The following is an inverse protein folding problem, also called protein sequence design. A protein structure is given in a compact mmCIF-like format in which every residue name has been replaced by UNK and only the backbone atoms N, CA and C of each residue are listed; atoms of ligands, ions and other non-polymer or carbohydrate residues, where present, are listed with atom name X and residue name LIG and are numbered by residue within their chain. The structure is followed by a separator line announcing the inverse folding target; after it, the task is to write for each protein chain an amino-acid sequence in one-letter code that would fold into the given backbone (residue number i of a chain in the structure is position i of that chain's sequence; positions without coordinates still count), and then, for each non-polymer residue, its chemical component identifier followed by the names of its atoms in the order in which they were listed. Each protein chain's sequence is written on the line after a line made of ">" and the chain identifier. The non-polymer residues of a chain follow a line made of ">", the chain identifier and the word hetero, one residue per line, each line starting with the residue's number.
data_IF_826227011633
#
_entry.id   IF_826227011633
#
_cell.length_a   1.000
_cell.length_b   1.000
_cell.length_c   1.000
_cell.angle_alpha   90.00
_cell.angle_beta   90.00
_cell.angle_gamma   90.00
#
_symmetry.space_group_name_H-M   'P 1'
#
loop_
_entity.id
_entity.type
_entity.pdbx_description
1 polymer ?
#
# COMPACT_ATOMS: atom_id res chain seq x y z
N UNK A 1 9.66 17.27 18.25
CA UNK A 1 10.35 16.14 19.14
C UNK A 1 11.00 15.03 18.54
N UNK A 2 11.66 14.64 19.25
CA UNK A 2 12.47 13.45 19.15
C UNK A 2 12.41 12.22 20.42
N UNK A 3 11.45 11.68 19.99
CA UNK A 3 10.99 10.20 21.00
C UNK A 3 12.02 9.27 20.59
N UNK A 4 12.44 9.44 22.04
CA UNK A 4 13.59 8.69 23.09
C UNK A 4 12.90 8.08 23.96
N UNK A 5 11.73 7.66 24.10
CA UNK A 5 10.91 7.05 24.94
C UNK A 5 10.17 5.80 24.71
N UNK A 6 11.32 4.69 25.00
CA UNK A 6 11.40 3.17 24.82
C UNK A 6 10.44 2.50 25.27
N UNK A 7 9.20 2.69 25.89
CA UNK A 7 7.82 2.43 26.52
C UNK A 7 7.51 1.00 26.56
N UNK A 8 8.02 0.35 25.59
CA UNK A 8 7.06 -1.15 25.12
C UNK A 8 8.70 -1.89 25.80
N UNK A 9 7.57 -2.87 27.41
CA UNK A 9 8.49 -3.71 27.78
C UNK A 9 9.51 -4.91 26.63
N UNK A 10 10.69 -5.38 27.31
CA UNK A 10 11.74 -6.32 26.64
C UNK A 10 12.35 -5.25 25.81
N UNK A 11 11.99 -4.29 25.38
CA UNK A 11 12.70 -3.48 24.01
C UNK A 11 13.95 -2.31 24.57
N UNK A 12 14.87 -2.27 23.84
CA UNK A 12 16.27 -1.93 24.54
C UNK A 12 16.92 -1.37 23.19
N UNK A 13 16.61 -1.89 22.07
CA UNK A 13 17.43 -1.32 20.75
C UNK A 13 17.72 0.43 21.02
N UNK A 14 16.70 1.51 21.13
CA UNK A 14 17.16 3.02 20.81
C UNK A 14 17.73 3.05 22.10
N UNK A 15 17.62 2.73 23.31
CA UNK A 15 18.31 2.90 24.74
C UNK A 15 19.56 2.56 24.16
N UNK A 16 20.02 1.53 23.99
CA UNK A 16 21.62 1.12 23.59
C UNK A 16 21.46 1.91 22.56
N UNK A 17 21.25 2.41 21.37
CA UNK A 17 21.50 3.55 20.35
C UNK A 17 22.02 4.46 21.03
N UNK A 18 21.01 5.12 21.86
CA UNK A 18 21.80 6.42 22.51
C UNK A 18 22.53 6.12 23.51
N UNK A 19 22.79 4.84 24.14
CA UNK A 19 24.38 4.79 24.76
C UNK A 19 25.87 4.79 23.95
N UNK A 20 25.51 4.38 23.06
CA UNK A 20 26.40 4.04 21.93
C UNK A 20 27.08 5.01 21.22
N UNK A 21 25.55 5.48 20.61
CA UNK A 21 25.83 6.63 19.31
C UNK A 21 25.39 7.95 19.72
N UNK A 22 24.92 8.21 20.84
CA UNK A 22 24.58 9.79 21.26
C UNK A 22 25.24 11.03 20.54
N UNK A 23 26.35 11.06 20.21
CA UNK A 23 26.91 12.32 19.17
C UNK A 23 26.32 12.35 17.76
N UNK A 24 26.14 10.68 17.15
CA UNK A 24 25.30 10.88 15.67
C UNK A 24 24.02 11.22 15.95
N UNK A 25 23.67 10.73 17.13
CA UNK A 25 21.83 10.79 17.23
C UNK A 25 21.59 12.45 17.64
N UNK A 26 22.67 13.22 18.10
CA UNK A 26 22.49 14.92 18.37
C UNK A 26 22.71 15.32 17.14
N UNK A 27 23.16 15.08 16.50
CA UNK A 27 24.43 15.16 14.55
C UNK A 27 23.02 15.37 14.00
N UNK A 28 22.56 14.37 13.57
CA UNK A 28 21.27 14.24 12.93
C UNK A 28 20.39 15.46 13.67
N UNK A 29 19.99 15.28 14.81
CA UNK A 29 18.88 16.19 15.22
C UNK A 29 19.40 17.47 14.93
N UNK A 30 20.41 17.82 14.66
CA UNK A 30 20.95 19.27 14.40
C UNK A 30 20.59 19.41 12.54
N UNK A 31 20.68 18.24 12.12
CA UNK A 31 20.61 18.50 10.70
C UNK A 31 19.15 18.58 10.42
N UNK A 32 18.37 17.53 10.92
CA UNK A 32 16.59 18.07 11.24
C UNK A 32 16.72 19.36 11.39
N UNK A 33 16.77 20.02 12.40
CA UNK A 33 16.29 21.14 13.19
C UNK A 33 17.19 22.56 12.04
N UNK A 34 18.33 22.15 11.03
CA UNK A 34 18.15 22.81 10.65
C UNK A 34 17.57 23.01 8.54
N UNK A 35 16.95 21.88 8.63
CA UNK A 35 16.19 21.67 7.90
C UNK A 35 14.43 22.47 8.00
N UNK A 36 14.48 22.39 8.99
CA UNK A 36 13.26 22.53 9.62
C UNK A 36 12.94 23.58 10.46
N UNK A 37 13.82 24.33 10.88
CA UNK A 37 14.32 25.42 11.67
C UNK A 37 12.81 25.95 12.55
N UNK A 38 12.82 24.85 13.92
CA UNK A 38 11.55 24.92 14.59
C UNK A 38 12.51 25.41 15.45
N UNK A 39 10.93 26.11 16.35
CA UNK A 39 11.47 27.38 17.65
C UNK A 39 12.34 26.74 18.91
N UNK A 40 11.79 25.29 18.50
CA UNK A 40 12.44 24.58 19.97
C UNK A 40 12.38 22.98 19.61
N UNK A 41 13.39 21.86 19.98
CA UNK A 41 13.34 20.66 19.54
C UNK A 41 13.69 20.11 21.03
N UNK A 42 12.29 19.16 21.61
CA UNK A 42 12.58 18.09 22.67
C UNK A 42 12.89 16.94 22.47
N UNK A 43 13.72 16.58 23.15
CA UNK A 43 14.20 14.73 23.36
C UNK A 43 13.16 14.23 24.72
N UNK A 44 12.05 13.71 24.40
CA UNK A 44 11.18 12.65 25.21
C UNK A 44 12.03 11.36 25.69
N UNK A 45 12.53 11.01 26.80
CA UNK A 45 13.07 9.79 27.25
C UNK A 45 12.56 9.88 28.91
N UNK A 46 12.48 8.19 28.91
CA UNK A 46 11.66 7.98 30.13
C UNK A 46 13.32 7.60 31.02
N UNK A 47 12.33 8.00 32.46
CA UNK A 47 13.28 7.88 33.72
C UNK A 47 14.29 6.57 33.85
N UNK A 48 13.75 5.19 33.59
CA UNK A 48 14.12 4.07 33.16
C UNK A 48 15.78 4.05 32.55
N UNK A 49 15.75 4.77 31.92
CA UNK A 49 17.56 4.63 30.79
C UNK A 49 18.14 5.57 31.75
N UNK A 50 19.30 6.09 32.55
CA UNK A 50 19.78 6.23 33.06
C UNK A 50 21.34 6.87 32.50
N UNK A 51 21.58 5.87 31.81
CA UNK A 51 23.05 5.59 31.05
C UNK A 51 22.82 6.44 29.98
N UNK A 52 21.43 6.02 29.17
CA UNK A 52 21.36 6.83 27.85
C UNK A 52 21.11 8.47 28.38
N UNK A 53 20.58 8.87 29.65
CA UNK A 53 19.96 10.01 30.03
C UNK A 53 21.79 10.80 30.12
N UNK A 54 22.39 10.18 30.80
CA UNK A 54 23.61 10.61 30.96
C UNK A 54 24.67 11.25 29.73
N UNK A 55 24.47 10.09 29.11
CA UNK A 55 24.94 10.11 27.61
C UNK A 55 24.63 11.26 26.72
N UNK A 56 23.75 11.41 26.27
CA UNK A 56 22.66 12.54 25.99
C UNK A 56 22.99 13.86 26.58
N UNK A 57 22.94 13.84 27.93
CA UNK A 57 22.78 15.34 28.69
C UNK A 57 24.75 15.97 28.41
N UNK A 58 25.59 14.58 28.75
CA UNK A 58 27.07 15.29 28.01
C UNK A 58 27.26 15.48 26.29
N UNK A 59 26.77 15.27 25.44
CA UNK A 59 26.91 15.86 24.17
C UNK A 59 25.95 16.75 23.83
N UNK A 60 24.70 17.17 24.66
CA UNK A 60 24.11 18.46 24.54
C UNK A 60 24.47 19.65 25.27
N UNK A 61 25.60 19.53 26.50
CA UNK A 61 26.21 20.78 27.06
C UNK A 61 26.63 21.63 25.89
N UNK A 62 26.67 21.67 24.69
CA UNK A 62 26.83 23.11 23.76
C UNK A 62 26.24 22.96 22.60
N UNK A 63 24.84 21.90 22.87
CA UNK A 63 23.85 22.18 21.71
C UNK A 63 22.71 22.99 22.61
N UNK A 64 22.68 24.59 21.70
CA UNK A 64 21.57 25.42 22.04
C UNK A 64 20.64 25.01 21.24
N UNK A 65 18.89 25.30 21.72
CA UNK A 65 18.23 25.09 21.36
C UNK A 65 17.46 23.61 21.15
N UNK A 66 18.67 22.38 21.72
CA UNK A 66 17.71 21.23 22.00
C UNK A 66 17.58 20.78 23.75
N UNK A 67 16.48 20.63 23.84
CA UNK A 67 16.29 20.68 25.33
C UNK A 67 15.85 18.81 25.49
N UNK A 68 16.59 18.29 26.60
CA UNK A 68 16.34 16.82 26.92
C UNK A 68 15.21 17.00 28.21
N UNK A 69 14.19 16.39 28.18
CA UNK A 69 13.06 15.85 29.30
C UNK A 69 12.94 14.68 29.54
N UNK A 70 13.28 14.24 30.59
CA UNK A 70 13.00 12.94 31.13
C UNK A 70 11.65 13.22 32.08
N UNK A 71 11.27 11.76 31.39
CA UNK A 71 9.57 11.88 31.62
C UNK A 71 9.47 10.28 32.45
N UNK A 72 8.07 10.36 33.23
CA UNK A 72 8.03 8.63 34.09
C UNK A 72 8.12 7.75 33.28
N UNK A 73 8.41 6.94 33.42
CA UNK A 73 8.27 5.42 32.69
C UNK A 73 7.02 5.09 33.13
N UNK A 74 6.41 5.68 32.04
CA UNK A 74 4.87 4.80 31.69
C UNK A 74 4.23 4.53 30.48
N UNK A 75 3.50 2.97 30.33
CA UNK A 75 3.26 2.95 28.87
C UNK A 75 1.78 3.50 28.56
N UNK A 76 1.16 3.76 27.41
CA UNK A 76 2.26 4.13 26.12
C UNK A 76 2.68 5.28 26.31
N UNK A 77 3.97 6.11 26.78
CA UNK A 77 4.36 7.29 27.14
C UNK A 77 4.74 7.69 25.53
N UNK A 78 5.50 6.51 25.07
CA UNK A 78 6.25 6.52 23.65
C UNK A 78 5.42 6.49 22.51
N UNK A 79 3.94 6.63 22.91
CA UNK A 79 3.25 6.76 21.80
C UNK A 79 3.00 8.46 21.10
N UNK A 80 3.26 8.28 19.73
CA UNK A 80 3.32 10.11 18.81
C UNK A 80 2.25 10.80 19.73
N UNK A 81 1.35 10.39 19.69
CA UNK A 81 0.20 11.70 20.36
C UNK A 81 0.39 11.17 21.49
N UNK A 82 0.67 10.57 22.26
CA UNK A 82 0.57 10.75 23.90
C UNK A 82 2.44 11.66 23.98
N UNK A 83 3.17 11.49 23.46
CA UNK A 83 4.61 11.96 23.83
C UNK A 83 4.42 13.32 23.38
N UNK A 84 3.81 13.66 22.53
CA UNK A 84 3.03 15.20 21.91
C UNK A 84 2.77 15.68 22.95
N UNK A 85 1.75 15.32 23.95
CA UNK A 85 0.80 15.70 24.58
C UNK A 85 1.56 16.08 26.05
N UNK A 86 2.12 14.89 26.19
CA UNK A 86 3.34 15.09 27.80
C UNK A 86 4.17 15.94 27.29
N UNK A 87 4.46 16.33 26.23
CA UNK A 87 5.75 17.18 25.85
C UNK A 87 5.21 18.67 26.11
N UNK A 88 4.42 18.87 25.64
CA UNK A 88 3.67 20.46 24.68
C UNK A 88 2.62 20.60 25.32
N UNK A 89 1.65 19.75 25.86
CA UNK A 89 0.36 19.98 26.37
C UNK A 89 -0.45 20.48 25.57
N UNK A 90 -0.09 19.91 24.15
CA UNK A 90 -1.43 20.10 22.84
C UNK A 90 -1.51 18.28 22.54
N UNK A 91 -2.75 18.54 22.47
CA UNK A 91 -3.62 17.45 21.89
C UNK A 91 -3.26 17.39 20.59
N UNK A 92 -2.94 16.30 19.70
CA UNK A 92 -3.53 16.17 18.46
C UNK A 92 -5.29 16.02 17.77
N UNK A 93 -5.18 16.32 17.21
CA UNK A 93 -6.92 16.99 16.85
C UNK A 93 -7.79 15.36 15.93
N UNK A 94 -8.84 15.11 16.58
CA UNK A 94 -9.28 13.65 15.47
C UNK A 94 -9.30 13.76 14.50
N UNK A 95 -8.40 12.38 13.70
CA UNK A 95 -8.64 12.26 12.59
C UNK A 95 -7.03 13.53 12.02
N UNK A 96 -6.42 14.12 12.61
CA UNK A 96 -5.52 14.78 12.39
C UNK A 96 -3.93 14.15 12.67
N UNK A 97 -3.08 14.90 12.18
CA UNK A 97 -1.98 14.88 12.62
C UNK A 97 -0.70 15.77 13.27
N UNK A 98 0.21 15.06 13.99
CA UNK A 98 1.11 16.26 14.63
C UNK A 98 1.56 17.37 13.84
N UNK A 99 1.41 17.32 12.53
CA UNK A 99 1.91 18.25 11.78
C UNK A 99 1.02 19.24 12.16
N UNK A 100 -0.50 19.50 11.68
CA UNK A 100 -1.12 20.19 11.85
C UNK A 100 -1.57 20.95 13.08
N UNK A 101 -0.69 20.57 14.25
CA UNK A 101 -0.34 21.39 15.72
C UNK A 101 0.93 21.98 15.84
N UNK A 102 1.78 22.07 14.56
CA UNK A 102 3.11 22.51 14.36
C UNK A 102 4.35 21.76 14.79
N UNK A 103 3.36 20.65 14.95
CA UNK A 103 4.64 19.63 15.92
C UNK A 103 5.53 18.34 14.86
N UNK A 104 6.75 18.43 14.37
CA UNK A 104 7.37 17.34 14.02
C UNK A 104 7.51 15.80 14.78
N UNK A 105 7.46 14.40 14.84
CA UNK A 105 8.37 13.51 15.94
C UNK A 105 8.94 12.95 14.86
N UNK A 106 10.04 12.70 15.42
CA UNK A 106 11.03 11.61 14.81
C UNK A 106 11.49 10.32 15.91
N UNK A 107 11.98 9.18 15.60
CA UNK A 107 12.22 8.85 16.60
C UNK A 107 14.13 8.60 16.38
N UNK A 108 14.79 8.26 17.75
CA UNK A 108 16.14 8.75 17.69
C UNK A 108 16.90 7.51 16.71
N UNK A 109 16.69 6.63 16.35
CA UNK A 109 17.39 6.17 15.28
C UNK A 109 17.20 6.43 13.98
N UNK A 110 16.05 7.22 13.69
CA UNK A 110 15.71 8.11 12.48
C UNK A 110 16.76 9.16 12.47
N UNK A 111 16.78 9.86 13.35
CA UNK A 111 17.94 10.97 13.94
C UNK A 111 19.03 10.48 13.52
N UNK A 112 19.80 9.37 14.22
CA UNK A 112 21.00 8.65 13.25
C UNK A 112 20.64 8.52 12.12
N UNK A 113 19.99 7.24 11.46
CA UNK A 113 19.94 7.36 10.33
C UNK A 113 20.61 8.68 8.97
N UNK A 114 19.53 9.72 9.87
CA UNK A 114 19.53 11.07 8.79
C UNK A 114 21.21 11.37 8.79
N UNK A 115 21.64 10.82 9.99
CA UNK A 115 23.32 11.39 10.28
C UNK A 115 24.11 10.68 9.37
N UNK A 116 24.00 9.45 9.14
CA UNK A 116 24.35 8.61 7.93
C UNK A 116 24.64 8.94 7.07
N UNK A 117 23.36 9.32 6.25
CA UNK A 117 23.07 9.36 5.06
C UNK A 117 23.31 11.04 4.39
N UNK A 118 23.31 11.73 5.25
CA UNK A 118 23.93 13.27 4.85
C UNK A 118 25.59 13.37 5.41
N UNK A 119 25.97 13.25 6.09
CA UNK A 119 27.09 13.15 6.67
C UNK A 119 28.29 12.30 5.85
N UNK A 120 27.67 10.98 6.03
CA UNK A 120 28.63 10.04 5.74
C UNK A 120 28.15 9.12 4.43
N UNK A 121 27.32 9.80 4.02
CA UNK A 121 26.88 9.06 2.43
C UNK A 121 26.38 7.21 2.47
N UNK A 122 26.01 7.28 4.07
CA UNK A 122 25.43 5.90 3.73
C UNK A 122 23.96 5.48 3.61
N UNK A 123 23.32 4.78 3.09
CA UNK A 123 21.91 4.43 2.95
C UNK A 123 21.84 3.83 4.25
N UNK A 124 20.10 3.60 4.76
CA UNK A 124 19.59 3.20 5.85
C UNK A 124 19.84 1.87 5.28
N UNK A 125 20.80 0.86 5.84
CA UNK A 125 21.28 -0.92 5.80
C UNK A 125 20.97 -1.73 6.75
N UNK A 126 21.36 -0.92 7.25
CA UNK A 126 20.96 -2.11 9.11
C UNK A 126 20.56 -1.19 10.04
N UNK A 127 19.82 -1.55 11.23
CA UNK A 127 19.27 -1.22 12.72
C UNK A 127 19.67 -1.75 13.59
N UNK A 128 19.70 -1.29 14.93
CA UNK A 128 19.53 -2.14 16.02
C UNK A 128 18.42 -2.28 16.09
N UNK A 129 18.70 -4.48 16.58
CA UNK A 129 17.04 -4.84 16.78
C UNK A 129 17.11 -5.71 18.65
N UNK A 130 16.77 -5.60 18.89
CA UNK A 130 16.65 -6.34 20.45
C UNK A 130 16.06 -7.52 20.14
N UNK A 131 17.01 -8.76 20.50
CA UNK A 131 16.59 -10.55 20.74
C UNK A 131 16.62 -10.76 21.97
N UNK A 132 15.25 -10.89 22.72
CA UNK A 132 15.34 -11.16 24.20
C UNK A 132 13.99 -12.49 24.35
N UNK A 133 13.59 -12.77 25.65
CA UNK A 133 12.84 -13.63 25.99
C UNK A 133 13.37 -14.79 25.86
N UNK A 134 12.68 -15.23 27.01
CA UNK A 134 13.61 -16.87 27.68
C UNK A 134 13.73 -17.79 26.69
N UNK A 135 13.14 -18.00 25.86
CA UNK A 135 13.87 -19.14 24.44
C UNK A 135 15.03 -18.59 23.82
N UNK A 136 15.27 -17.15 24.12
CA UNK A 136 17.17 -17.03 23.36
C UNK A 136 17.75 -16.89 24.52
N UNK A 137 19.30 -17.71 24.60
CA UNK A 137 19.97 -17.99 25.61
C UNK A 137 20.84 -16.94 25.53
N UNK A 138 21.00 -16.39 24.68
CA UNK A 138 21.72 -14.90 24.76
C UNK A 138 21.34 -13.78 24.37
N UNK A 139 20.91 -13.39 25.39
CA UNK A 139 19.41 -11.90 24.65
C UNK A 139 20.60 -10.89 25.29
N UNK A 140 20.23 -9.45 24.28
CA UNK A 140 20.92 -8.60 23.68
C UNK A 140 20.55 -7.79 22.28
N UNK A 141 21.35 -6.81 22.35
CA UNK A 141 20.91 -5.92 20.88
C UNK A 141 22.53 -6.30 19.94
N UNK A 142 21.80 -6.26 18.58
CA UNK A 142 22.71 -6.70 17.45
C UNK A 142 22.06 -5.58 16.25
N UNK A 143 23.35 -5.27 15.24
CA UNK A 143 22.82 -4.32 14.39
C UNK A 143 22.75 -5.61 12.99
N UNK A 144 21.23 -5.63 12.70
CA UNK A 144 20.73 -6.27 11.87
C UNK A 144 20.92 -5.68 10.38
N UNK A 145 21.39 -6.35 9.49
CA UNK A 145 21.16 -6.01 8.35
C UNK A 145 19.41 -6.52 7.58
N UNK A 146 18.59 -5.37 7.02
CA UNK A 146 17.87 -5.07 6.51
C UNK A 146 18.06 -6.55 5.25
N UNK A 147 16.64 -7.46 5.74
CA UNK A 147 16.30 -8.09 4.62
C UNK A 147 17.09 -9.39 5.15
N UNK A 148 17.70 -9.36 6.59
CA UNK A 148 18.75 -10.60 7.21
C UNK A 148 17.70 -11.27 7.43
N UNK A 149 17.07 -13.09 7.64
CA UNK A 149 15.78 -13.83 8.03
C UNK A 149 16.20 -13.86 9.43
N UNK A 150 14.90 -13.70 10.46
CA UNK A 150 14.37 -13.96 11.68
C UNK A 150 15.31 -15.11 12.15
N UNK A 151 14.99 -16.26 11.38
CA UNK A 151 15.65 -17.06 11.64
C UNK A 151 16.95 -17.33 11.83
N UNK A 152 17.97 -16.65 11.20
CA UNK A 152 19.41 -16.11 11.07
C UNK A 152 19.59 -15.64 13.03
N UNK A 153 18.85 -14.91 12.66
CA UNK A 153 19.23 -13.59 14.21
C UNK A 153 19.18 -14.60 15.27
N UNK A 154 17.57 -15.79 15.03
CA UNK A 154 17.35 -16.00 16.53
C UNK A 154 18.15 -16.92 16.86
N UNK A 155 18.79 -17.79 15.59
CA UNK A 155 19.61 -19.56 15.73
C UNK A 155 21.22 -18.65 16.31
N UNK A 156 21.28 -17.62 15.68
CA UNK A 156 22.71 -17.23 16.46
C UNK A 156 22.78 -16.72 17.98
N UNK A 157 21.52 -16.14 18.17
CA UNK A 157 21.18 -15.77 19.41
C UNK A 157 20.89 -16.52 20.43
N UNK A 158 20.78 -18.02 20.14
CA UNK A 158 20.78 -19.18 20.61
C UNK A 158 19.51 -19.11 21.02
N UNK A 159 18.90 -19.36 20.16
CA UNK A 159 17.05 -20.09 20.12
C UNK A 159 16.85 -21.13 20.24
N UNK A 160 16.31 -21.43 21.48
CA UNK A 160 15.64 -22.80 22.24
C UNK A 160 13.98 -23.07 21.77
N UNK A 161 13.34 -23.01 21.06
CA UNK A 161 12.21 -23.32 20.90
C UNK A 161 11.73 -24.28 21.68
N UNK A 162 10.61 -24.03 22.03
CA UNK A 162 9.33 -25.29 23.34
C UNK A 162 8.83 -26.37 21.85
N UNK A 163 7.99 -26.83 22.56
CA UNK A 163 7.01 -27.62 21.37
C UNK A 163 6.07 -26.88 20.36
N UNK A 164 6.12 -25.92 20.93
CA UNK A 164 5.05 -24.44 20.05
C UNK A 164 5.40 -22.93 20.27
N UNK A 165 6.67 -23.14 19.20
CA UNK A 165 7.55 -22.15 19.29
C UNK A 165 6.51 -20.49 18.56
N UNK A 166 6.48 -19.60 19.93
CA UNK A 166 6.00 -18.31 19.45
C UNK A 166 7.28 -17.33 19.12
N UNK A 167 7.42 -17.11 18.16
CA UNK A 167 7.98 -15.32 18.02
C UNK A 167 7.75 -14.05 17.47
N UNK A 168 8.12 -12.44 18.37
CA UNK A 168 6.43 -11.97 18.00
C UNK A 168 7.85 -10.72 17.72
N UNK A 169 7.42 -10.41 16.77
CA UNK A 169 8.08 -8.89 15.93
C UNK A 169 7.91 -7.51 16.85
N UNK A 170 8.25 -6.94 17.58
CA UNK A 170 8.38 -5.50 18.37
C UNK A 170 7.87 -6.55 19.59
N UNK A 171 7.09 -5.55 20.06
CA UNK A 171 7.02 -6.35 21.83
C UNK A 171 5.50 -6.50 22.39
N UNK A 172 5.35 -7.34 23.49
CA UNK A 172 4.30 -8.11 23.89
C UNK A 172 3.13 -7.30 23.63
N UNK A 173 3.30 -5.91 23.75
CA UNK A 173 1.64 -5.81 23.78
C UNK A 173 1.12 -5.06 22.22
N UNK A 174 2.10 -4.09 21.63
CA UNK A 174 2.24 -3.99 19.91
C UNK A 174 2.84 -4.76 18.57
N UNK A 175 3.20 -5.99 19.26
CA UNK A 175 4.13 -6.81 18.23
C UNK A 175 3.22 -7.33 17.82
N UNK A 176 3.57 -8.54 16.76
CA UNK A 176 2.55 -9.41 16.24
C UNK A 176 3.51 -10.89 15.98
N UNK A 177 2.91 -11.57 15.97
CA UNK A 177 3.36 -13.42 16.14
C UNK A 177 3.73 -13.72 14.51
N UNK A 178 5.00 -13.95 14.16
CA UNK A 178 5.64 -14.40 13.37
C UNK A 178 4.68 -15.97 12.75
N UNK A 179 4.46 -16.01 11.76
CA UNK A 179 3.65 -17.46 11.12
C UNK A 179 4.59 -18.26 10.59
N UNK A 180 5.93 -18.07 10.62
CA UNK A 180 7.42 -18.57 9.89
C UNK A 180 8.46 -17.26 10.22
N UNK A 181 9.60 -18.03 10.24
CA UNK A 181 10.95 -17.03 10.63
C UNK A 181 11.67 -16.92 9.53
N UNK A 182 11.46 -17.39 8.45
CA UNK A 182 12.04 -17.07 7.06
C UNK A 182 11.74 -15.70 6.53
N UNK A 183 10.73 -14.81 7.21
CA UNK A 183 11.01 -13.42 7.18
C UNK A 183 11.98 -12.44 7.69
N UNK A 184 12.51 -11.50 6.88
CA UNK A 184 13.23 -10.53 6.57
C UNK A 184 13.32 -9.44 7.94
N UNK A 185 14.12 -9.22 8.72
CA UNK A 185 14.11 -7.90 9.42
C UNK A 185 13.81 -6.48 8.15
N UNK A 186 12.98 -5.66 8.43
CA UNK A 186 12.62 -4.76 7.70
C UNK A 186 12.77 -3.47 8.88
N UNK A 187 12.69 -2.00 7.74
CA UNK A 187 13.18 -0.74 8.29
C UNK A 187 12.24 -0.73 9.99
N UNK A 188 11.03 -1.47 10.51
CA UNK A 188 10.51 -1.14 11.40
C UNK A 188 10.80 -2.03 12.57
N UNK A 189 11.57 -3.30 12.39
CA UNK A 189 11.76 -4.02 13.33
C UNK A 189 12.67 -3.45 14.33
N UNK A 190 12.18 -3.74 15.42
CA UNK A 190 13.04 -3.05 16.55
C UNK A 190 13.50 -4.84 17.63
N UNK A 191 12.49 -5.38 17.67
CA UNK A 191 12.52 -6.48 18.32
C UNK A 191 12.15 -7.91 18.10
N UNK A 192 13.18 -8.79 18.42
CA UNK A 192 12.14 -10.04 18.23
C UNK A 192 12.45 -10.56 19.60
N UNK A 193 10.85 -11.01 20.22
CA UNK A 193 10.97 -11.54 21.30
C UNK A 193 10.25 -13.15 21.40
N UNK A 194 11.12 -13.86 21.53
CA UNK A 194 11.27 -15.37 21.41
C UNK A 194 10.77 -15.80 23.12
N UNK A 195 9.58 -15.86 23.41
CA UNK A 195 8.90 -16.20 25.00
C UNK A 195 8.83 -17.15 25.19
N UNK A 196 9.39 -17.78 26.12
CA UNK A 196 9.11 -19.13 26.64
C UNK A 196 7.58 -19.46 27.34
N UNK A 197 6.99 -20.66 27.21
CA UNK A 197 6.00 -21.45 27.80
C UNK A 197 5.16 -20.49 29.12
N UNK A 198 5.94 -20.74 29.82
CA UNK A 198 6.13 -19.74 31.21
C UNK A 198 5.68 -18.51 31.31
N UNK A 199 6.42 -17.77 30.35
CA UNK A 199 6.58 -16.51 29.75
C UNK A 199 4.56 -16.11 29.27
N UNK A 200 4.41 -16.79 28.21
CA UNK A 200 3.48 -16.67 27.46
C UNK A 200 1.86 -17.00 28.83
N UNK A 201 2.29 -18.03 29.74
CA UNK A 201 1.06 -18.38 30.39
C UNK A 201 0.63 -19.03 29.60
N UNK A 202 -1.10 -19.72 30.47
CA UNK A 202 -2.00 -20.42 29.71
C UNK A 202 -2.80 -19.40 29.07
N UNK A 203 -3.26 -19.92 27.73
CA UNK A 203 -4.62 -19.06 27.13
C UNK A 203 -5.82 -18.92 28.11
N UNK A 204 -5.96 -17.98 28.23
CA UNK A 204 -7.16 -17.15 28.80
C UNK A 204 -8.43 -17.53 27.75
N UNK A 205 -9.69 -18.01 28.69
CA UNK A 205 -10.82 -17.90 27.76
C UNK A 205 -11.70 -16.50 27.89
N UNK A 206 -11.98 -15.86 26.38
CA UNK A 206 -13.22 -14.64 26.60
C UNK A 206 -14.25 -15.00 27.86
N UNK A 207 -14.33 -14.37 28.29
CA UNK A 207 -15.69 -14.09 29.37
C UNK A 207 -16.10 -13.12 28.95
N UNK A 208 -17.85 -13.02 29.39
CA UNK A 208 -18.81 -11.70 29.09
C UNK A 208 -17.99 -10.23 29.98
N UNK A 209 -18.45 -9.18 29.52
CA UNK A 209 -18.42 -8.11 29.72
C UNK A 209 -18.44 -7.98 31.23
N UNK A 210 -18.21 -7.38 32.40
CA UNK A 210 -18.88 -6.70 33.28
C UNK A 210 -18.72 -5.88 33.71
N UNK A 211 -18.35 -5.16 32.82
CA UNK A 211 -18.54 -3.66 32.28
C UNK A 211 -18.33 -2.64 33.72
N UNK A 212 -17.10 -2.84 33.93
CA UNK A 212 -16.06 -2.63 35.62
C UNK A 212 -15.50 -1.21 34.72
N UNK A 213 -15.49 -0.93 33.54
CA UNK A 213 -15.03 0.29 33.39
C UNK A 213 -13.46 0.18 33.57
N UNK A 214 -12.87 -0.28 33.82
CA UNK A 214 -11.41 -0.44 34.22
C UNK A 214 -10.46 -0.49 32.79
N UNK A 215 -11.47 -0.57 31.74
CA UNK A 215 -10.33 -0.25 30.29
C UNK A 215 -10.80 0.54 29.96
N UNK A 216 -11.64 1.65 30.20
CA UNK A 216 -12.02 3.03 30.44
C UNK A 216 -10.74 4.49 30.95
N UNK A 217 -10.57 3.51 32.09
CA UNK A 217 -9.02 4.23 32.99
C UNK A 217 -8.14 4.00 32.64
N UNK A 218 -8.02 3.03 31.68
CA UNK A 218 -6.14 2.19 31.17
C UNK A 218 -6.22 3.36 29.90
N UNK A 219 -7.19 4.10 29.17
CA UNK A 219 -7.48 3.91 27.89
C UNK A 219 -6.70 5.93 27.77
N UNK A 220 -5.23 5.63 26.63
CA UNK A 220 -4.20 6.77 26.83
C UNK A 220 -4.83 7.89 26.06
N UNK A 221 -6.12 7.51 25.29
CA UNK A 221 -6.92 8.37 24.18
C UNK A 221 -8.28 8.88 24.84
N UNK A 222 -8.45 8.62 25.76
CA UNK A 222 -9.79 8.83 26.82
C UNK A 222 -10.95 8.24 25.90
N UNK A 223 -11.10 7.43 25.33
CA UNK A 223 -11.89 6.35 24.65
C UNK A 223 -12.79 5.48 25.30
N UNK A 224 -13.83 5.25 25.13
CA UNK A 224 -14.61 3.86 25.68
C UNK A 224 -14.58 2.60 25.30
N UNK A 225 -13.39 1.71 25.49
CA UNK A 225 -13.54 0.57 24.93
C UNK A 225 -14.49 -0.61 24.87
N UNK A 226 -15.15 -0.53 26.23
CA UNK A 226 -16.30 -1.56 26.57
C UNK A 226 -17.49 -0.58 25.28
N UNK A 227 -17.51 0.48 24.87
CA UNK A 227 -18.56 0.45 24.07
C UNK A 227 -18.08 0.22 22.60
N UNK A 228 -16.55 0.68 22.37
CA UNK A 228 -16.49 0.49 20.94
C UNK A 228 -16.52 -0.98 21.02
N UNK A 229 -15.98 -2.30 21.93
CA UNK A 229 -16.27 -3.80 22.05
C UNK A 229 -17.78 -4.18 21.63
N UNK A 230 -18.80 -3.88 22.25
CA UNK A 230 -20.04 -3.91 21.52
C UNK A 230 -20.52 -3.68 20.00
N UNK A 231 -19.92 -2.18 20.18
CA UNK A 231 -20.02 -2.10 18.25
C UNK A 231 -19.54 -2.35 17.28
N UNK A 232 -18.32 -3.00 17.50
CA UNK A 232 -17.33 -3.90 16.49
C UNK A 232 -17.88 -5.46 16.57
N UNK A 233 -18.10 -6.10 17.77
CA UNK A 233 -18.46 -7.52 17.81
C UNK A 233 -20.24 -7.26 17.06
N UNK A 234 -21.33 -6.07 17.28
CA UNK A 234 -22.63 -5.85 16.61
C UNK A 234 -22.38 -5.69 15.09
N UNK A 235 -21.15 -5.55 15.02
CA UNK A 235 -20.93 -4.79 13.38
C UNK A 235 -21.40 -3.41 12.97
N UNK A 236 -21.51 -2.72 14.36
CA UNK A 236 -22.18 -1.20 13.73
C UNK A 236 -21.25 0.08 13.33
N UNK A 237 -20.81 -0.48 12.22
CA UNK A 237 -19.45 0.34 11.79
C UNK A 237 -19.48 2.13 12.15
N UNK A 238 -20.52 2.53 11.64
CA UNK A 238 -21.16 3.84 12.01
C UNK A 238 -20.99 4.63 13.37
N UNK A 239 -21.56 3.90 14.38
CA UNK A 239 -21.70 3.93 15.56
C UNK A 239 -20.04 3.79 16.29
N UNK A 240 -19.14 2.77 15.90
CA UNK A 240 -18.00 2.73 16.01
C UNK A 240 -17.04 4.16 15.38
N UNK A 241 -17.54 4.43 14.76
CA UNK A 241 -17.04 5.52 13.74
C UNK A 241 -17.22 6.67 14.39
N UNK A 242 -18.36 7.32 15.02
CA UNK A 242 -19.00 8.03 15.75
C UNK A 242 -18.31 8.13 17.14
N UNK A 243 -17.85 7.31 17.72
CA UNK A 243 -17.34 6.86 19.31
C UNK A 243 -15.75 6.72 18.72
N UNK A 244 -15.28 7.44 17.31
CA UNK A 244 -13.77 7.73 17.82
C UNK A 244 -13.00 6.53 17.61
N UNK A 245 -13.43 4.93 17.10
CA UNK A 245 -12.50 3.98 17.05
C UNK A 245 -11.09 4.41 16.15
N UNK A 246 -11.16 5.31 15.44
CA UNK A 246 -10.07 5.77 14.59
C UNK A 246 -8.84 6.40 15.27
N UNK A 247 -9.04 6.79 16.62
CA UNK A 247 -7.94 7.16 17.43
C UNK A 247 -7.64 6.44 18.78
N UNK A 248 -8.07 5.13 18.50
CA UNK A 248 -7.69 4.16 19.40
C UNK A 248 -5.87 3.86 18.46
N UNK A 249 -5.10 3.65 19.48
CA UNK A 249 -3.54 3.55 19.09
C UNK A 249 -2.98 2.10 19.19
N UNK A 250 -4.42 1.31 19.30
CA UNK A 250 -3.94 -0.39 19.04
C UNK A 250 -3.11 -0.83 20.69
N UNK A 251 -2.60 0.06 21.46
CA UNK A 251 -1.86 -0.46 22.71
C UNK A 251 -1.78 -1.39 23.19
N UNK A 252 -3.15 -1.66 23.39
CA UNK A 252 -3.35 -3.31 24.48
C UNK A 252 -3.48 -3.03 25.79
N UNK A 253 -3.17 -1.54 26.39
CA UNK A 253 -4.06 -1.01 27.92
C UNK A 253 -5.28 -1.53 28.30
N UNK A 254 -6.15 -1.51 27.64
CA UNK A 254 -7.67 -2.00 27.96
C UNK A 254 -7.82 -3.30 27.85
N UNK A 255 -6.86 -3.95 26.87
CA UNK A 255 -6.96 -6.11 26.74
C UNK A 255 -6.09 -6.06 27.95
N UNK A 256 -5.14 -5.42 28.89
CA UNK A 256 -4.58 -6.42 29.65
C UNK A 256 -4.90 -5.92 31.40
N UNK A 257 -5.64 -5.06 31.25
CA UNK A 257 -6.64 -4.91 32.54
C UNK A 257 -7.78 -5.19 32.63
N UNK A 258 -8.15 -6.09 31.69
CA UNK A 258 -9.85 -6.81 31.33
C UNK A 258 -9.92 -7.96 31.91
N UNK A 259 -10.92 -7.91 33.39
CA UNK A 259 -11.18 -9.47 33.97
C UNK A 259 -11.71 -10.10 33.66
N UNK A 260 -12.24 -9.91 32.54
CA UNK A 260 -13.08 -11.11 31.31
C UNK A 260 -12.14 -11.39 30.70
N UNK A 261 -10.93 -10.98 30.30
CA UNK A 261 -9.63 -11.36 29.31
C UNK A 261 -10.69 -11.16 27.93
N UNK A 262 -11.26 -10.45 27.82
CA UNK A 262 -12.07 -9.88 26.25
C UNK A 262 -10.69 -9.17 25.05
N UNK A 263 -10.03 -9.63 24.06
CA UNK A 263 -8.76 -9.37 23.48
C UNK A 263 -9.56 -7.96 22.35
N UNK A 264 -9.70 -7.28 23.00
CA UNK A 264 -10.49 -5.81 22.66
C UNK A 264 -9.33 -5.22 21.46
N UNK A 265 -8.13 -5.52 21.39
CA UNK A 265 -7.51 -5.11 20.77
C UNK A 265 -7.62 -5.62 19.27
N UNK A 266 -7.70 -6.55 19.06
CA UNK A 266 -8.51 -7.47 18.37
C UNK A 266 -10.04 -7.27 17.41
N UNK A 267 -10.52 -7.09 18.42
CA UNK A 267 -12.22 -6.47 18.04
C UNK A 267 -11.84 -5.22 16.97
N UNK A 268 -11.16 -3.92 18.00
CA UNK A 268 -10.80 -3.13 16.94
C UNK A 268 -9.77 -3.09 15.69
N UNK A 269 -9.08 -3.99 15.79
CA UNK A 269 -8.26 -4.00 14.33
C UNK A 269 -9.16 -4.60 13.10
N UNK A 270 -9.93 -5.53 13.68
CA UNK A 270 -10.87 -6.45 12.81
C UNK A 270 -12.06 -4.91 12.66
N UNK A 271 -12.77 -4.53 13.12
CA UNK A 271 -13.26 -3.31 12.89
C UNK A 271 -12.95 -2.29 11.96
N UNK A 272 -11.51 -1.96 12.02
CA UNK A 272 -11.11 -0.84 11.55
C UNK A 272 -10.51 -0.94 10.04
N UNK A 273 -10.22 -2.21 9.81
CA UNK A 273 -10.23 -2.67 8.59
C UNK A 273 -11.21 -2.87 7.74
N UNK A 274 -12.35 -3.78 8.69
CA UNK A 274 -13.67 -3.54 8.02
C UNK A 274 -14.20 -2.26 6.98
N UNK A 275 -14.27 -1.29 8.41
CA UNK A 275 -14.44 0.36 7.98
C UNK A 275 -13.87 0.39 6.80
N UNK A 276 -12.74 -0.05 6.84
CA UNK A 276 -11.59 0.72 5.40
C UNK A 276 -11.77 0.66 4.28
N UNK A 277 -12.20 -1.29 4.49
CA UNK A 277 -12.57 -1.91 2.97
C UNK A 277 -13.99 -1.23 2.40
N UNK A 278 -14.91 -1.01 3.50
CA UNK A 278 -16.08 -0.46 2.98
C UNK A 278 -15.67 1.11 2.34
N UNK A 279 -15.10 1.90 2.88
CA UNK A 279 -14.77 3.26 2.21
C UNK A 279 -14.14 3.09 1.01
N UNK A 280 -13.07 2.10 1.47
CA UNK A 280 -12.04 1.74 -0.32
C UNK A 280 -13.13 1.50 -1.50
N UNK A 281 -14.39 0.35 -1.26
CA UNK A 281 -15.23 0.28 -2.09
C UNK A 281 -16.29 0.83 -2.55
N UNK A 282 -16.37 1.80 -1.64
CA UNK A 282 -17.41 3.31 -1.83
C UNK A 282 -16.48 3.92 -3.17
N UNK A 283 -15.41 4.20 -2.52
CA UNK A 283 -14.44 5.71 -3.34
C UNK A 283 -13.98 4.64 -4.85
N UNK A 284 -14.05 3.41 -5.18
CA UNK A 284 -13.95 2.19 -6.06
C UNK A 284 -15.61 2.49 -7.35
N UNK A 285 -16.25 2.94 -5.99
CA UNK A 285 -17.81 2.60 -6.95
C UNK A 285 -18.29 4.22 -7.40
N UNK A 286 -17.49 5.02 -6.53
CA UNK A 286 -18.08 6.77 -6.69
C UNK A 286 -16.91 6.97 -7.67
N UNK A 287 -15.74 6.86 -7.94
CA UNK A 287 -14.72 6.85 -9.33
C UNK A 287 -15.12 5.92 -10.74
N UNK A 288 -15.89 4.58 -10.53
CA UNK A 288 -16.67 4.09 -11.72
C UNK A 288 -17.61 4.93 -11.98
N UNK A 289 -18.58 5.29 -10.95
CA UNK A 289 -19.73 5.87 -11.57
C UNK A 289 -19.14 7.31 -12.46
N UNK A 290 -18.16 8.38 -11.71
CA UNK A 290 -17.43 9.65 -12.16
C UNK A 290 -17.03 9.13 -13.54
N UNK A 291 -16.02 8.22 -13.68
CA UNK A 291 -15.53 7.42 -15.32
C UNK A 291 -16.74 7.24 -16.12
N UNK A 292 -17.69 6.33 -16.01
CA UNK A 292 -18.63 6.26 -16.71
C UNK A 292 -19.59 7.64 -17.20
N UNK A 293 -19.90 8.59 -16.48
CA UNK A 293 -20.69 9.67 -16.89
C UNK A 293 -19.87 10.25 -17.48
N UNK A 294 -18.28 10.70 -17.07
CA UNK A 294 -17.83 11.73 -17.81
C UNK A 294 -17.60 10.82 -19.34
N UNK A 295 -17.54 9.39 -19.51
CA UNK A 295 -17.48 8.33 -20.71
C UNK A 295 -18.77 8.80 -21.77
N UNK A 296 -20.11 8.64 -20.88
CA UNK A 296 -21.45 9.51 -21.40
C UNK A 296 -21.20 10.83 -21.83
N UNK A 297 -20.87 11.49 -21.41
CA UNK A 297 -21.15 12.77 -21.41
C UNK A 297 -19.72 13.08 -23.13
N UNK A 298 -19.11 12.49 -22.78
CA UNK A 298 -18.20 12.45 -24.14
C UNK A 298 -18.84 12.13 -25.36
N UNK A 299 -19.35 10.94 -25.26
CA UNK A 299 -20.17 10.37 -26.48
C UNK A 299 -21.21 11.09 -27.00
N UNK A 300 -21.77 11.59 -25.83
CA UNK A 300 -22.91 12.65 -26.05
C UNK A 300 -22.61 13.88 -27.05
N UNK A 301 -21.37 14.48 -26.55
CA UNK A 301 -20.61 15.66 -27.24
C UNK A 301 -20.49 14.84 -28.72
N UNK A 302 -19.55 14.47 -28.79
CA UNK A 302 -19.13 13.71 -30.22
C UNK A 302 -20.36 13.14 -31.56
N UNK A 303 -21.46 12.90 -30.54
CA UNK A 303 -22.95 11.86 -31.17
C UNK A 303 -22.91 13.95 -31.58
N UNK A 304 -23.73 14.73 -31.00
CA UNK A 304 -24.18 16.06 -31.21
C UNK A 304 -23.29 16.64 -32.05
N UNK A 305 -21.80 17.02 -32.32
CA UNK A 305 -21.02 17.29 -32.58
C UNK A 305 -20.87 16.86 -34.30
N UNK A 306 -21.05 15.47 -34.42
CA UNK A 306 -21.14 14.95 -35.66
C UNK A 306 -22.82 15.05 -36.15
N UNK A 307 -23.49 15.63 -35.14
CA UNK A 307 -24.99 15.51 -36.54
C UNK A 307 -24.97 17.51 -36.77
N UNK A 308 -23.93 18.11 -35.97
CA UNK A 308 -24.01 19.46 -36.58
C UNK A 308 -23.34 19.10 -37.82
N UNK A 309 -22.20 18.69 -37.91
CA UNK A 309 -21.30 18.65 -39.17
C UNK A 309 -22.46 17.73 -39.74
N UNK A 310 -22.65 16.67 -40.08
CA UNK A 310 -24.34 17.14 -41.17
C UNK A 310 -25.08 17.43 -41.32
N UNK A 311 -25.48 18.46 -40.30
CA UNK A 311 -26.37 19.77 -40.40
C UNK A 311 -25.83 20.57 -41.42
N UNK A 312 -24.45 20.89 -41.36
CA UNK A 312 -23.52 22.15 -42.43
C UNK A 312 -23.65 21.82 -43.25
N UNK A 313 -22.98 20.65 -43.43
CA UNK A 313 -22.94 19.30 -44.61
C UNK A 313 -24.54 19.63 -45.59
N UNK A 314 -25.15 19.32 -44.90
CA UNK A 314 -26.85 19.73 -46.17
C UNK A 314 -27.11 20.68 -46.14
N UNK A 315 -26.62 22.24 -45.82
CA UNK A 315 -26.50 23.40 -46.54
C UNK A 315 -25.85 23.20 -47.44
N UNK A 316 -26.89 23.51 -48.62
CA UNK A 316 -26.59 23.72 -50.26
C UNK A 316 -25.24 24.29 -50.39
N UNK A 317 -24.69 23.59 -51.27
CA UNK A 317 -23.63 23.91 -52.04
C UNK A 317 -24.02 25.06 -52.35
N UNK A 318 -23.05 26.40 -51.82
CA UNK A 318 -22.64 27.55 -52.99
C UNK A 318 -22.74 27.30 -54.48
N UNK A 319 -23.62 28.19 -55.16
CA UNK A 319 -23.88 28.32 -56.58
C UNK A 319 -22.83 28.06 -57.63
N UNK A 320 -21.90 28.05 -56.92
CA UNK A 320 -20.38 27.66 -57.96
C UNK A 320 -19.93 26.54 -57.53
N UNK A 321 -20.28 25.68 -56.93
CA UNK A 321 -20.08 24.33 -56.41
C UNK A 321 -21.54 23.50 -56.71
N UNK A 322 -22.58 23.89 -56.90
CA UNK A 322 -23.63 23.16 -58.04
C UNK A 322 -23.36 23.13 -59.48
N UNK A 323 -22.36 24.14 -59.68
CA UNK A 323 -22.12 24.26 -61.48
C UNK A 323 -21.03 22.89 -61.63
N UNK A 324 -20.12 22.72 -60.23
CA UNK A 324 -18.96 21.84 -60.75
C UNK A 324 -19.60 20.22 -60.18
N UNK A 325 -20.65 20.47 -59.56
CA UNK A 325 -21.27 19.00 -59.37
C UNK A 325 -22.40 18.50 -60.35
N UNK A 326 -23.19 19.84 -61.22
CA UNK A 326 -24.15 19.13 -62.10
C UNK A 326 -22.72 18.78 -62.90
N UNK A 327 -21.38 19.31 -63.40
CA UNK A 327 -20.62 19.13 -64.47
C UNK A 327 -20.17 17.57 -64.53
N UNK A 328 -19.54 17.99 -62.96
CA UNK A 328 -19.22 16.29 -62.71
C UNK A 328 -20.02 14.51 -63.02
N UNK A 329 -21.85 15.56 -62.85
CA UNK A 329 -22.51 14.08 -63.01
C UNK A 329 -22.97 14.50 -64.52
N UNK A 330 -22.80 15.26 -64.95
CA UNK A 330 -22.97 15.42 -66.62
C UNK A 330 -21.35 14.32 -67.24
N UNK A 331 -20.52 14.38 -67.03
CA UNK A 331 -19.17 13.70 -67.27
C UNK A 331 -19.35 12.21 -67.16
N UNK A 332 -20.25 11.95 -65.80
CA UNK A 332 -20.48 10.62 -65.14
C UNK A 332 -21.81 9.95 -66.08
N UNK A 333 -22.52 10.63 -66.54
CA UNK A 333 -23.65 10.55 -67.05
C UNK A 333 -23.13 10.13 -68.49
N UNK A 334 -22.20 11.22 -69.33
CA UNK A 334 -22.12 10.98 -70.38
C UNK A 334 -21.19 9.32 -70.89
N UNK A 335 -20.04 9.21 -69.91
CA UNK A 335 -19.53 7.93 -69.39
C UNK A 335 -20.22 6.81 -69.44
N UNK A 336 -21.22 6.99 -68.87
CA UNK A 336 -22.36 5.82 -68.73
C UNK A 336 -23.24 5.91 -70.05
N UNK A 337 -23.40 6.45 -71.02
CA UNK A 337 -23.55 6.98 -72.07
C UNK A 337 -22.79 6.29 -73.20
N UNK A 338 -21.44 6.39 -73.32
CA UNK A 338 -20.66 5.53 -74.31
C UNK A 338 -20.13 3.89 -73.86
N UNK A 339 -20.66 3.73 -72.48
CA UNK A 339 -20.21 2.39 -71.83
C UNK A 339 -22.07 1.60 -71.82
N UNK A 340 -22.94 2.45 -72.85
CA UNK A 340 -24.51 1.97 -72.79
C UNK A 340 -24.44 1.74 -74.60
N UNK A 341 -23.50 1.37 -75.32
CA UNK A 341 -23.61 1.16 -76.54
C UNK A 341 -24.17 -0.51 -76.46
N UNK A 342 -24.97 -0.76 -77.41
CA UNK A 342 -25.42 -2.26 -77.33
C UNK A 342 -24.45 -3.00 -77.58
N UNK A 343 -23.50 -4.01 -77.15
CA UNK A 343 -22.39 -4.84 -77.41
C UNK A 343 -23.80 -5.90 -78.36
N UNK A 344 -23.49 -5.61 -79.80
CA UNK A 344 -23.95 -6.74 -80.78
C UNK A 344 -23.68 -8.16 -80.17
N UNK A 345 -23.90 -9.17 -79.36
CA UNK A 345 -23.28 -10.17 -79.06
C UNK A 345 -23.44 -11.42 -80.38
N UNK A 346 -23.07 -11.85 -81.25
CA UNK A 346 -22.97 -13.11 -81.78
C UNK A 346 -23.16 -14.54 -81.02
N UNK A 347 -24.53 -14.71 -81.34
CA UNK A 347 -24.90 -15.97 -80.66
C UNK A 347 -23.56 -17.15 -80.86
N UNK A 348 -22.88 -17.62 -79.67
CA UNK A 348 -22.13 -18.90 -79.89
C UNK A 348 -20.48 -18.39 -79.36
N UNK A 349 -20.66 -17.00 -79.16
CA UNK A 349 -18.95 -16.70 -78.85
C UNK A 349 -19.06 -16.61 -76.99
N UNK A 350 -17.82 -17.55 -76.66
CA UNK A 350 -17.53 -16.96 -75.21
C UNK A 350 -17.49 -15.85 -74.78
N UNK A 351 -18.12 -15.17 -74.08
CA UNK A 351 -17.11 -13.49 -73.24
C UNK A 351 -15.05 -14.16 -73.39
N UNK A 352 -14.48 -13.41 -73.70
CA UNK A 352 -12.93 -13.22 -73.63
C UNK A 352 -12.71 -12.63 -72.46
N UNK A 353 -12.80 -12.71 -71.35
CA UNK A 353 -12.11 -12.02 -69.81
C UNK A 353 -11.09 -12.04 -69.77
N UNK A 354 -10.36 -12.80 -71.00
CA UNK A 354 -8.57 -12.44 -70.65
C UNK A 354 -8.04 -10.68 -70.26
N UNK A 355 -8.64 -9.96 -70.63
CA UNK A 355 -8.32 -8.46 -70.60
C UNK A 355 -8.03 -8.27 -69.00
N UNK A 356 -9.56 -8.48 -68.67
CA UNK A 356 -10.19 -7.85 -67.41
C UNK A 356 -9.38 -8.85 -66.30
N UNK A 357 -9.20 -10.42 -66.59
CA UNK A 357 -8.34 -10.71 -65.51
C UNK A 357 -7.33 -10.11 -65.18
N UNK A 358 -6.54 -10.01 -66.64
CA UNK A 358 -4.92 -9.34 -66.74
C UNK A 358 -4.88 -8.15 -65.98
N UNK A 359 -5.72 -7.41 -66.19
CA UNK A 359 -5.76 -6.03 -65.58
C UNK A 359 -6.13 -5.95 -64.21
N UNK A 360 -6.64 -7.35 -63.89
CA UNK A 360 -6.83 -7.48 -62.16
C UNK A 360 -6.12 -7.84 -61.44
N UNK A 361 -4.93 -8.85 -62.37
CA UNK A 361 -3.89 -9.70 -61.44
C UNK A 361 -2.83 -8.30 -61.74
N UNK A 362 -2.95 -7.85 -62.77
CA UNK A 362 -1.54 -6.11 -62.61
C UNK A 362 -2.09 -5.42 -61.72
N UNK A 363 -3.10 -5.19 -61.03
CA UNK A 363 -3.52 -4.46 -59.96
C UNK A 363 -3.00 -4.85 -58.71
N UNK A 364 -3.32 -6.24 -58.52
CA UNK A 364 -3.30 -6.99 -57.50
C UNK A 364 -1.72 -6.92 -57.11
N UNK A 365 -0.69 -6.88 -58.77
CA UNK A 365 0.38 -7.25 -58.37
C UNK A 365 1.33 -5.99 -58.00
N UNK A 366 0.50 -4.98 -58.41
CA UNK A 366 1.10 -3.52 -58.26
C UNK A 366 0.63 -2.92 -56.45
N UNK A 367 -0.55 -3.53 -56.18
CA UNK A 367 -0.47 -3.53 -54.80
C UNK A 367 -0.07 -4.30 -53.87
N UNK A 368 0.17 -5.06 -54.47
CA UNK A 368 1.68 -5.99 -53.57
C UNK A 368 2.99 -5.68 -53.64
N UNK A 369 3.16 -5.13 -54.48
CA UNK A 369 4.97 -4.22 -55.19
C UNK A 369 4.69 -3.39 -54.07
N UNK A 370 3.59 -2.53 -53.98
CA UNK A 370 3.60 -0.86 -53.32
C UNK A 370 3.54 -1.72 -51.57
N UNK A 371 3.32 -2.44 -51.16
CA UNK A 371 3.25 -3.23 -49.54
C UNK A 371 4.65 -3.84 -49.40
N UNK A 372 5.15 -4.13 -50.27
CA UNK A 372 6.38 -5.21 -50.06
C UNK A 372 7.30 -3.36 -50.19
N UNK A 373 7.53 -2.76 -51.45
CA UNK A 373 8.00 -1.17 -50.78
C UNK A 373 7.95 -0.57 -49.21
N UNK A 374 6.12 -0.64 -49.15
CA UNK A 374 6.62 -0.01 -47.73
C UNK A 374 7.16 -0.96 -46.30
N UNK A 375 7.15 -2.32 -46.80
CA UNK A 375 7.92 -2.68 -45.97
C UNK A 375 9.23 -2.64 -45.92
N UNK A 376 10.11 -2.53 -47.00
CA UNK A 376 11.66 -2.51 -47.22
C UNK A 376 12.14 -1.24 -47.37
N UNK A 377 11.49 0.21 -46.76
CA UNK A 377 12.11 1.18 -46.27
C UNK A 377 12.86 0.68 -44.98
N UNK A 378 14.20 1.66 -44.77
CA UNK A 378 14.92 0.98 -43.57
C UNK A 378 14.22 1.73 -42.19
N UNK A 379 13.53 1.21 -41.64
CA UNK A 379 12.83 1.57 -40.27
C UNK A 379 14.27 2.06 -39.56
N UNK A 380 14.09 3.55 -39.28
CA UNK A 380 14.99 4.34 -38.34
C UNK A 380 14.29 4.13 -37.18
N UNK A 381 15.13 3.06 -36.52
CA UNK A 381 14.57 2.26 -35.00
C UNK A 381 13.97 3.97 -34.27
N UNK A 382 12.91 4.22 -33.91
CA UNK A 382 12.32 4.89 -33.35
C UNK A 382 12.85 4.58 -31.50
N UNK A 383 13.58 5.30 -30.56
CA UNK A 383 14.11 4.98 -29.33
C UNK A 383 13.00 4.23 -28.51
N UNK A 384 13.18 3.20 -28.11
CA UNK A 384 12.30 2.19 -27.12
C UNK A 384 11.58 3.32 -26.43
N UNK A 385 10.37 3.63 -26.55
CA UNK A 385 9.54 3.82 -25.79
C UNK A 385 9.11 2.85 -23.96
N UNK A 386 9.43 3.52 -23.10
CA UNK A 386 9.36 2.11 -22.06
C UNK A 386 8.07 1.72 -21.82
N UNK A 387 8.53 -0.14 -22.15
CA UNK A 387 7.36 -0.50 -22.01
C UNK A 387 6.33 -0.53 -20.78
N UNK A 388 5.62 -0.07 -20.53
CA UNK A 388 4.75 0.74 -19.19
C UNK A 388 4.39 -1.23 -18.40
N UNK A 389 5.20 -1.09 -17.11
CA UNK A 389 5.88 -2.48 -16.49
C UNK A 389 4.32 -2.95 -16.03
N UNK A 390 3.36 -2.26 -16.00
CA UNK A 390 1.49 -2.62 -15.56
C UNK A 390 0.95 -3.06 -16.85
N UNK A 391 0.98 -2.94 -18.14
CA UNK A 391 0.33 -3.74 -19.12
C UNK A 391 1.29 -4.86 -19.31
N UNK A 392 2.48 -4.93 -19.39
CA UNK A 392 2.95 -6.64 -19.20
C UNK A 392 2.64 -7.73 -17.92
N UNK A 393 3.06 -6.94 -17.15
CA UNK A 393 1.93 -7.70 -15.70
C UNK A 393 0.83 -7.64 -16.17
N UNK A 394 -0.24 -7.34 -16.34
CA UNK A 394 -1.87 -7.51 -16.88
C UNK A 394 -1.55 -8.73 -17.71
N UNK A 395 -1.11 -8.83 -19.05
CA UNK A 395 -0.53 -9.81 -20.08
C UNK A 395 -0.19 -11.08 -19.47
N UNK A 396 0.48 -11.23 -18.26
CA UNK A 396 1.10 -12.10 -17.84
C UNK A 396 0.21 -12.53 -16.78
N UNK A 397 -0.60 -11.97 -16.69
CA UNK A 397 -2.14 -12.10 -15.13
C UNK A 397 -2.54 -13.19 -16.47
N UNK A 398 -3.35 -12.44 -17.11
CA UNK A 398 -4.15 -13.01 -18.20
C UNK A 398 -3.36 -14.47 -18.45
N UNK A 399 -2.50 -14.50 -19.45
CA UNK A 399 -1.87 -16.09 -19.22
C UNK A 399 -1.82 -16.76 -18.34
N UNK A 400 -1.56 -16.41 -17.23
CA UNK A 400 -1.66 -17.54 -16.13
C UNK A 400 -3.21 -17.43 -15.98
N UNK A 401 -4.22 -16.94 -15.84
CA UNK A 401 -5.20 -17.29 -15.64
C UNK A 401 -6.10 -18.22 -16.77
N UNK A 402 -5.64 -17.90 -18.06
CA UNK A 402 -6.09 -18.91 -19.51
C UNK A 402 -5.41 -20.18 -18.93
N UNK A 403 -3.91 -20.50 -18.55
CA UNK A 403 -3.34 -21.77 -18.09
C UNK A 403 -3.97 -22.30 -17.04
N UNK A 404 -4.34 -21.75 -16.18
CA UNK A 404 -5.19 -22.44 -14.60
C UNK A 404 -6.61 -22.68 -15.44
N UNK A 405 -7.42 -22.11 -15.79
CA UNK A 405 -8.75 -22.16 -16.84
C UNK A 405 -8.47 -23.67 -17.28
N UNK A 406 -7.65 -24.13 -18.33
CA UNK A 406 -6.79 -25.42 -18.97
C UNK A 406 -6.88 -26.49 -18.10
N UNK A 407 -6.15 -26.32 -17.34
CA UNK A 407 -5.81 -26.87 -16.25
C UNK A 407 -6.99 -27.49 -15.61
N UNK A 408 -7.88 -26.42 -15.42
CA UNK A 408 -8.78 -27.36 -14.06
C UNK A 408 -9.42 -27.95 -15.18
N UNK A 409 -10.03 -27.97 -16.71
CA UNK A 409 -10.59 -28.58 -17.52
C UNK A 409 -10.33 -29.72 -18.12
N UNK A 410 -9.04 -30.18 -17.28
CA UNK A 410 -8.28 -31.57 -18.01
C UNK A 410 -8.20 -32.29 -16.76
N UNK A 411 -8.69 -31.89 -15.31
CA UNK A 411 -8.63 -33.17 -14.43
C UNK A 411 -10.00 -34.34 -14.77
N UNK A 412 -9.72 -35.45 -14.63
CA UNK A 412 -10.96 -36.25 -14.76
C UNK A 412 -11.91 -36.56 -12.90
N UNK A 413 -13.33 -35.94 -13.23
CA UNK A 413 -13.94 -36.07 -12.27
C UNK A 413 -13.86 -37.54 -11.64
N UNK A 414 -13.19 -38.15 -10.34
CA UNK A 414 -13.37 -39.00 -9.39
C UNK A 414 -14.60 -38.95 -8.58
N UNK A 415 -15.62 -39.55 -8.46
CA UNK A 415 -16.55 -39.44 -7.17
C UNK A 415 -16.01 -40.09 -6.09
N UNK A 416 -16.02 -40.01 -5.12
CA UNK A 416 -16.13 -41.17 -3.98
C UNK A 416 -17.48 -41.42 -3.64
N UNK A 417 -17.23 -42.28 -3.63
CA UNK A 417 -18.71 -43.84 -3.22
C UNK A 417 -19.05 -43.26 -1.61
N UNK A 418 -20.66 -43.11 -1.70
CA UNK A 418 -21.18 -42.86 -0.21
C UNK A 418 -21.02 -44.27 0.01
N UNK A 419 -20.61 -44.21 1.47
CA UNK A 419 -21.00 -45.35 2.58
C UNK A 419 -22.43 -45.12 3.16
N UNK A 420 -22.84 -46.31 3.88
CA UNK A 420 -24.52 -45.85 4.28
C UNK A 420 -24.13 -45.90 5.84
N UNK A 421 -25.08 -44.79 6.16
CA UNK A 421 -25.01 -44.61 7.62
C UNK A 421 -26.00 -45.65 8.09
N UNK A 422 -25.75 -46.02 9.21
CA UNK A 422 -25.96 -47.06 10.20
C UNK A 422 -26.94 -46.57 11.12
N UNK A 423 -29.08 -46.76 11.42
CA UNK A 423 -29.59 -45.79 11.87
C UNK A 423 -28.95 -46.67 13.64
N UNK A 424 -28.54 -45.56 14.81
CA UNK A 424 -29.27 -46.52 16.15
C UNK A 424 -29.15 -45.26 16.80
#
# INVERSE_FOLDING_TARGET
>A
IINAAECEPYITADDRLMQDCAAQIVEGIRILAHILQPEEVLIGIEDNKPQAISMLRAVLCDAHGISLRVIPTKYPSGGAKQLTQILTGKQVPHGGRSSDIGVLMQNVGTAYAVKRAVIDGEPLTERVVTLTGEAVTRPGNVWARLGTPVRHLLNDAGFCPSAEPMVIMGGPLMGFTLPWLDVPVVKITNCLLAPSASEMGEPQEEKGCIRCSACADACPADLLPQQLYWFSKGQQHDKATAHNLADCIECGACAWVCPSNIPLVQYFRQEKAEIAAIRQEEQRAAEAKARFEARQARLEREKAARAERHKKAAVQPAAKDQEAISAALARVRDKQRDAAQPIVIQAGAKPDNSEAIAAREARKAEARARKAQQQAAPMVAPAAEPVDPRKAAVEAAIARAKARKAEQQAAPVDAPAAEPVDPR
#
